data_IF_509105813179
#
_entry.id   IF_509105813179
#
_cell.length_a   1.000
_cell.length_b   1.000
_cell.length_c   1.000
_cell.angle_alpha   90.00
_cell.angle_beta   90.00
_cell.angle_gamma   90.00
#
_symmetry.space_group_name_H-M   'P 1'
#
loop_
_entity.id
_entity.type
_entity.pdbx_description
1 polymer ?
#
# COMPACT_ATOMS: atom_id res chain seq x y z
N UNK A 1 38.43 7.49 -37.92
CA UNK A 1 37.74 6.05 -37.89
C UNK A 1 36.41 6.52 -38.52
N UNK A 2 36.21 6.29 -39.65
CA UNK A 2 35.39 6.28 -40.36
C UNK A 2 33.89 5.67 -39.94
N UNK A 3 32.86 6.27 -39.87
CA UNK A 3 31.49 5.80 -39.46
C UNK A 3 30.73 4.76 -40.44
N UNK A 4 31.62 5.14 -41.23
CA UNK A 4 30.67 3.85 -42.31
C UNK A 4 31.42 2.20 -42.11
N UNK A 5 32.79 2.11 -41.40
CA UNK A 5 33.18 0.98 -40.70
C UNK A 5 32.71 0.56 -39.71
N UNK A 6 32.17 1.21 -38.86
CA UNK A 6 31.30 1.03 -37.48
C UNK A 6 30.44 0.04 -37.95
N UNK A 7 29.71 0.75 -38.88
CA UNK A 7 28.29 0.22 -39.17
C UNK A 7 28.40 -0.93 -39.93
N UNK A 8 29.30 -1.46 -40.87
CA UNK A 8 29.62 -2.49 -40.85
C UNK A 8 29.88 -3.55 -39.83
N UNK A 9 30.32 -3.00 -39.38
CA UNK A 9 30.66 -4.37 -37.61
C UNK A 9 29.82 -5.08 -37.44
N UNK A 10 28.72 -3.81 -36.63
CA UNK A 10 27.65 -3.97 -35.90
C UNK A 10 27.02 -4.72 -36.88
N UNK A 11 26.57 -4.63 -38.28
CA UNK A 11 25.91 -5.69 -39.18
C UNK A 11 26.15 -6.78 -39.24
N UNK A 12 27.84 -7.08 -39.50
CA UNK A 12 28.58 -8.45 -39.28
C UNK A 12 28.49 -9.26 -37.97
N UNK A 13 28.09 -8.40 -36.50
CA UNK A 13 27.89 -9.39 -35.60
C UNK A 13 26.32 -9.27 -34.89
N UNK A 14 25.54 -8.38 -35.92
CA UNK A 14 24.38 -8.72 -36.08
C UNK A 14 23.94 -10.07 -36.54
N UNK A 15 24.48 -10.65 -37.97
CA UNK A 15 24.26 -11.27 -38.97
C UNK A 15 25.04 -12.82 -37.88
N UNK A 16 25.86 -12.49 -37.30
CA UNK A 16 26.68 -13.49 -36.61
C UNK A 16 25.94 -13.85 -35.52
N UNK A 17 25.13 -13.07 -34.75
CA UNK A 17 24.45 -13.34 -33.70
C UNK A 17 22.30 -14.15 -34.40
N UNK A 18 22.55 -13.77 -35.28
CA UNK A 18 21.28 -14.47 -36.23
C UNK A 18 21.24 -16.31 -36.67
N UNK A 19 22.28 -16.01 -37.26
CA UNK A 19 22.93 -17.49 -37.40
C UNK A 19 23.46 -18.51 -36.60
N UNK A 20 23.49 -17.77 -35.16
CA UNK A 20 23.46 -18.66 -33.92
C UNK A 20 22.56 -18.62 -33.43
N UNK A 21 20.98 -18.23 -33.92
CA UNK A 21 19.84 -18.81 -33.53
C UNK A 21 19.46 -19.72 -34.14
N UNK A 22 19.54 -21.40 -33.42
CA UNK A 22 18.35 -22.10 -34.15
C UNK A 22 17.84 -22.19 -34.45
N UNK A 23 17.18 -21.68 -35.77
CA UNK A 23 16.14 -21.74 -37.00
C UNK A 23 15.15 -23.10 -36.91
N UNK A 24 14.53 -23.49 -35.96
CA UNK A 24 13.55 -24.26 -35.16
C UNK A 24 12.30 -23.27 -34.29
N UNK A 25 10.75 -23.41 -35.05
CA UNK A 25 10.01 -22.04 -34.94
C UNK A 25 9.72 -22.76 -33.59
N UNK A 26 10.37 -22.40 -32.62
CA UNK A 26 9.85 -22.12 -31.31
C UNK A 26 9.03 -20.80 -30.76
N UNK A 27 7.48 -21.77 -30.53
CA UNK A 27 6.91 -21.19 -29.90
C UNK A 27 7.42 -20.84 -28.76
N UNK A 28 7.27 -19.59 -28.56
CA UNK A 28 8.11 -18.86 -27.66
C UNK A 28 7.00 -19.27 -26.04
N UNK A 29 7.51 -20.18 -24.65
CA UNK A 29 6.94 -20.37 -24.32
C UNK A 29 6.28 -19.13 -23.28
N UNK A 30 4.91 -19.52 -23.29
CA UNK A 30 4.77 -17.91 -22.28
C UNK A 30 4.99 -17.67 -20.48
N UNK A 31 6.02 -17.81 -20.51
CA UNK A 31 7.01 -18.23 -18.92
C UNK A 31 7.93 -17.74 -19.26
N UNK A 32 8.47 -16.33 -18.30
CA UNK A 32 9.92 -16.30 -18.33
C UNK A 32 10.23 -16.57 -16.86
N UNK A 33 10.98 -17.97 -17.28
CA UNK A 33 11.43 -19.11 -16.36
C UNK A 33 12.94 -18.80 -15.70
N UNK A 34 14.00 -17.49 -16.93
CA UNK A 34 15.07 -17.73 -16.58
C UNK A 34 15.70 -16.25 -15.88
N UNK A 35 14.91 -15.62 -16.57
CA UNK A 35 15.14 -13.69 -15.94
C UNK A 35 14.89 -13.23 -14.47
N UNK A 36 13.76 -14.36 -14.03
CA UNK A 36 12.65 -13.80 -12.64
C UNK A 36 12.44 -12.76 -13.38
N UNK A 37 10.93 -12.17 -12.45
CA UNK A 37 10.14 -11.13 -12.89
C UNK A 37 10.76 -10.14 -12.25
N UNK A 38 11.33 -9.27 -13.09
CA UNK A 38 11.62 -7.44 -12.89
C UNK A 38 10.20 -6.88 -12.32
N UNK A 39 10.03 -6.36 -11.26
CA UNK A 39 8.52 -5.63 -11.06
C UNK A 39 9.74 -3.47 -11.74
N UNK A 40 8.38 -3.20 -12.32
CA UNK A 40 8.01 -1.62 -12.68
C UNK A 40 8.54 -1.30 -11.82
N UNK A 41 8.21 -1.11 -10.72
CA UNK A 41 8.26 0.02 -9.19
C UNK A 41 8.88 -1.01 -7.93
N UNK A 42 10.23 -0.56 -7.59
CA UNK A 42 10.83 -1.27 -6.47
C UNK A 42 10.58 -1.30 -5.37
N UNK A 43 10.64 -1.81 -4.24
CA UNK A 43 10.29 -1.76 -2.65
C UNK A 43 11.02 -0.50 -2.11
N UNK A 44 12.17 -0.50 -2.66
CA UNK A 44 12.75 0.91 -2.43
C UNK A 44 11.84 2.27 -2.38
N UNK A 45 11.27 2.32 -3.77
CA UNK A 45 11.03 3.49 -4.01
C UNK A 45 9.08 3.32 -3.19
N UNK A 46 9.04 2.65 -3.16
CA UNK A 46 7.68 2.20 -2.11
C UNK A 46 7.64 2.60 -1.11
N UNK A 47 8.92 2.04 -0.54
CA UNK A 47 9.04 2.87 1.24
C UNK A 47 9.74 4.45 1.62
N UNK A 48 10.61 4.44 -0.38
CA UNK A 48 10.54 6.56 -0.10
C UNK A 48 9.26 7.40 0.03
N UNK A 49 8.18 6.49 -0.65
CA UNK A 49 7.22 7.33 -1.07
C UNK A 49 6.17 7.35 0.52
N UNK A 50 6.35 6.38 1.28
CA UNK A 50 5.94 5.53 2.65
C UNK A 50 6.34 6.83 3.42
N UNK A 51 7.20 6.80 3.56
CA UNK A 51 8.20 7.43 4.59
C UNK A 51 8.18 9.22 4.08
N UNK A 52 7.73 9.45 2.89
CA UNK A 52 8.39 10.98 2.44
C UNK A 52 7.06 12.01 2.49
N UNK A 53 6.00 10.62 1.67
CA UNK A 53 4.76 11.48 1.43
C UNK A 53 3.79 11.48 2.48
N UNK A 54 3.53 12.65 2.74
CA UNK A 54 2.14 12.43 4.20
C UNK A 54 0.57 11.72 3.95
N UNK A 55 0.16 11.59 2.52
CA UNK A 55 -0.85 11.45 1.89
C UNK A 55 -0.66 9.52 1.94
N UNK A 56 0.82 9.41 1.22
CA UNK A 56 0.88 7.98 1.22
C UNK A 56 0.77 6.98 2.87
N UNK A 57 1.64 7.93 3.67
CA UNK A 57 1.61 7.37 4.69
C UNK A 57 0.10 7.12 5.69
N UNK A 58 -0.99 8.31 5.56
CA UNK A 58 -1.57 8.28 5.75
C UNK A 58 -2.68 6.86 5.25
N UNK A 59 -2.94 6.76 3.93
CA UNK A 59 -3.36 5.61 3.63
C UNK A 59 -2.98 4.02 3.78
N UNK A 60 -1.40 4.32 4.29
CA UNK A 60 -0.90 2.21 4.19
C UNK A 60 -1.22 2.39 5.68
N UNK A 61 -1.29 3.49 7.36
CA UNK A 61 -1.20 3.34 8.01
C UNK A 61 -2.60 3.01 8.60
N UNK A 62 -3.87 4.08 7.89
CA UNK A 62 -4.95 4.01 8.09
C UNK A 62 -5.77 2.43 7.73
N UNK A 63 -5.49 2.15 7.01
CA UNK A 63 -5.83 0.32 6.14
C UNK A 63 -5.19 -0.54 7.27
N UNK A 64 -3.79 -0.45 7.14
CA UNK A 64 -3.50 -1.51 7.98
C UNK A 64 -3.79 -1.42 10.13
N UNK A 65 -4.00 -0.07 10.26
CA UNK A 65 -4.69 0.11 11.53
C UNK A 65 -5.54 -0.63 11.99
N UNK A 66 -6.89 0.27 10.51
CA UNK A 66 -7.91 -0.64 10.99
C UNK A 66 -8.04 -1.96 10.47
N UNK A 67 -7.15 -3.14 9.89
CA UNK A 67 -6.82 -4.49 9.69
C UNK A 67 -6.42 -5.60 11.15
N UNK A 68 -5.35 -4.75 11.70
CA UNK A 68 -4.95 -5.29 12.49
C UNK A 68 -4.89 -4.67 14.04
N UNK A 69 -5.42 -3.64 14.44
CA UNK A 69 -5.39 -2.63 15.43
C UNK A 69 -5.60 -2.89 16.66
N UNK A 70 -6.76 -3.71 16.29
CA UNK A 70 -7.80 -4.40 17.75
C UNK A 70 -7.22 -5.52 18.04
N UNK A 71 -5.99 -5.49 17.82
CA UNK A 71 -5.37 -6.90 18.06
C UNK A 71 -6.41 -8.51 17.58
N UNK A 72 -5.99 -9.61 18.47
CA UNK A 72 -6.38 -10.91 17.54
C UNK A 72 -6.82 -11.50 18.80
N UNK A 73 -7.75 -13.03 18.83
CA UNK A 73 -7.49 -13.79 19.69
C UNK A 73 -7.89 -15.22 18.65
N UNK A 74 -7.95 -16.55 19.55
CA UNK A 74 -7.58 -17.69 18.58
C UNK A 74 -8.75 -18.45 19.58
N UNK A 75 -9.29 -18.81 18.30
CA UNK A 75 -10.16 -20.45 18.44
C UNK A 75 -10.15 -21.49 18.30
N UNK A 76 -10.64 -22.86 19.09
CA UNK A 76 -10.68 -24.39 18.54
C UNK A 76 -11.78 -24.96 18.27
N UNK A 77 -11.86 -26.20 17.92
CA UNK A 77 -12.95 -26.74 17.75
C UNK A 77 -12.70 -27.66 19.06
N UNK A 78 -13.70 -27.08 20.04
CA UNK A 78 -14.32 -27.54 21.63
C UNK A 78 -14.38 -28.92 21.57
N UNK A 79 -14.94 -29.46 20.48
CA UNK A 79 -15.40 -31.07 20.54
C UNK A 79 -13.94 -31.86 20.58
N UNK A 80 -12.68 -31.34 19.81
CA UNK A 80 -11.77 -31.84 19.87
C UNK A 80 -11.09 -32.48 21.09
N UNK A 81 -10.78 -33.68 21.13
CA UNK A 81 -10.38 -34.32 22.79
C UNK A 81 -9.10 -33.38 23.25
N UNK A 82 -8.35 -32.81 22.49
CA UNK A 82 -7.19 -31.83 22.86
C UNK A 82 -7.38 -30.39 22.48
N UNK A 83 -8.94 -30.03 22.14
CA UNK A 83 -8.72 -28.57 21.89
C UNK A 83 -7.94 -27.79 23.10
N UNK A 84 -8.20 -27.89 24.19
CA UNK A 84 -7.23 -27.02 24.42
C UNK A 84 -5.30 -26.23 24.77
N UNK A 85 -5.25 -28.13 24.86
CA UNK A 85 -4.09 -28.26 24.32
C UNK A 85 -3.18 -27.67 23.21
N UNK A 86 -4.08 -27.94 21.91
CA UNK A 86 -3.83 -27.14 20.93
C UNK A 86 -3.95 -25.50 21.04
N UNK A 87 -5.10 -25.27 21.15
CA UNK A 87 -4.93 -23.77 21.83
C UNK A 87 -4.20 -23.18 22.22
N UNK A 88 -3.89 -23.48 23.51
CA UNK A 88 -2.43 -23.17 24.05
C UNK A 88 -1.04 -23.41 23.52
N UNK A 89 -1.16 -23.95 22.95
CA UNK A 89 0.33 -24.00 21.74
C UNK A 89 0.27 -23.02 21.28
N UNK A 90 -0.87 -22.87 20.48
CA UNK A 90 -1.16 -21.32 19.56
C UNK A 90 -1.11 -20.30 20.05
N UNK A 91 -1.61 -20.02 21.34
CA UNK A 91 -1.54 -18.83 21.92
C UNK A 91 0.07 -18.73 22.77
N UNK A 92 0.53 -19.64 23.06
CA UNK A 92 1.94 -19.47 23.90
C UNK A 92 3.05 -18.93 22.75
N UNK A 93 2.73 -20.05 21.43
CA UNK A 93 3.58 -19.53 20.68
C UNK A 93 3.52 -17.86 19.85
N UNK A 94 2.37 -17.53 20.00
CA UNK A 94 1.60 -16.23 19.51
C UNK A 94 2.55 -15.16 20.24
N UNK A 95 2.08 -15.19 21.71
CA UNK A 95 3.13 -14.82 22.69
C UNK A 95 4.70 -14.24 22.16
N UNK A 96 5.20 -15.56 22.73
CA UNK A 96 6.58 -15.91 22.41
C UNK A 96 7.28 -14.90 21.49
N UNK A 97 6.52 -15.38 19.77
CA UNK A 97 7.18 -14.32 18.95
C UNK A 97 6.71 -13.13 18.74
N UNK A 98 5.42 -12.94 20.13
CA UNK A 98 5.07 -11.30 19.58
C UNK A 98 3.87 -11.16 18.25
N UNK A 99 3.26 -11.97 17.91
CA UNK A 99 2.78 -11.97 16.57
C UNK A 99 1.83 -11.05 16.43
N UNK A 100 1.31 -10.25 17.57
CA UNK A 100 1.01 -8.87 17.12
C UNK A 100 1.46 -8.07 16.53
N UNK A 101 2.88 -7.96 17.00
CA UNK A 101 3.82 -6.76 16.41
C UNK A 101 4.12 -6.72 15.03
N UNK A 102 4.32 -8.35 15.10
CA UNK A 102 4.62 -8.45 13.33
C UNK A 102 3.62 -8.52 12.48
N UNK A 103 2.19 -9.00 12.68
CA UNK A 103 1.15 -8.87 11.79
C UNK A 103 0.64 -6.88 11.94
N UNK A 104 0.98 -6.34 13.12
CA UNK A 104 1.43 -4.65 12.61
C UNK A 104 2.21 -4.33 11.75
N UNK A 105 3.39 -4.98 11.61
CA UNK A 105 4.35 -4.50 10.63
C UNK A 105 3.98 -4.87 8.99
N UNK A 106 3.87 -6.27 9.44
CA UNK A 106 3.28 -6.51 7.58
C UNK A 106 1.57 -6.10 7.34
N UNK A 107 0.79 -6.02 8.05
CA UNK A 107 -0.15 -4.83 7.45
C UNK A 107 0.39 -3.71 6.75
N UNK A 108 1.03 -3.12 7.26
CA UNK A 108 1.66 -1.84 6.59
C UNK A 108 2.12 -2.34 5.26
N UNK A 109 3.14 -3.32 6.02
CA UNK A 109 3.82 -3.47 4.78
C UNK A 109 3.20 -4.30 3.02
N UNK A 110 2.10 -5.15 3.14
CA UNK A 110 1.41 -5.78 2.91
C UNK A 110 -0.12 -4.39 2.13
N UNK A 111 -0.29 -3.60 2.92
CA UNK A 111 -0.97 -2.70 2.25
C UNK A 111 -0.10 -1.50 1.14
N UNK A 112 0.97 -1.22 1.38
CA UNK A 112 1.95 -0.43 0.69
C UNK A 112 2.13 -1.30 -0.08
N UNK A 113 3.02 -2.09 -0.15
CA UNK A 113 3.70 -3.12 -1.80
C UNK A 113 2.61 -4.30 -2.02
N UNK A 114 1.83 -4.50 -1.35
CA UNK A 114 1.56 -5.98 -1.42
C UNK A 114 2.22 -7.27 -1.08
N UNK A 115 3.42 -7.41 -0.42
CA UNK A 115 4.16 -8.14 0.38
C UNK A 115 4.58 -8.00 1.22
N UNK A 116 5.04 -8.88 2.30
CA UNK A 116 5.26 -9.15 3.20
C UNK A 116 5.97 -10.25 3.18
N UNK A 117 7.35 -10.40 3.80
CA UNK A 117 8.16 -12.01 3.51
C UNK A 117 8.64 -12.45 5.14
N UNK A 118 8.19 -13.62 5.33
CA UNK A 118 8.87 -13.87 6.66
C UNK A 118 9.73 -15.02 7.01
N UNK A 119 10.98 -14.93 7.90
CA UNK A 119 11.83 -16.03 7.72
C UNK A 119 10.79 -17.07 8.79
N UNK A 120 11.18 -18.76 8.59
CA UNK A 120 11.25 -19.05 9.52
C UNK A 120 12.17 -19.88 9.78
N UNK A 121 12.60 -19.53 11.01
CA UNK A 121 14.24 -19.90 11.22
C UNK A 121 14.47 -21.09 11.72
N UNK A 122 13.55 -21.76 12.01
CA UNK A 122 13.53 -23.71 11.60
C UNK A 122 12.62 -23.98 11.06
N UNK A 123 12.44 -24.39 9.72
CA UNK A 123 11.17 -24.88 8.82
C UNK A 123 10.77 -26.01 9.25
N UNK A 124 11.53 -26.96 9.81
CA UNK A 124 11.09 -28.28 10.01
C UNK A 124 10.45 -28.32 11.36
N UNK A 125 10.78 -27.45 12.39
CA UNK A 125 10.42 -27.51 14.18
C UNK A 125 10.40 -25.68 14.24
N UNK A 126 9.12 -25.10 13.45
CA UNK A 126 8.93 -23.93 13.87
C UNK A 126 8.87 -23.45 15.69
N UNK A 127 10.15 -22.53 15.38
CA UNK A 127 10.44 -21.69 17.05
C UNK A 127 10.57 -20.68 17.19
N UNK A 128 10.52 -20.01 15.99
CA UNK A 128 10.80 -18.40 15.54
C UNK A 128 9.98 -18.00 14.20
N UNK A 129 9.79 -16.76 13.95
CA UNK A 129 9.41 -16.18 12.93
C UNK A 129 10.07 -14.41 13.40
N UNK A 130 10.72 -13.86 11.54
CA UNK A 130 11.08 -12.81 11.56
C UNK A 130 11.10 -12.28 9.91
N UNK A 131 10.54 -10.88 10.16
CA UNK A 131 10.31 -10.25 8.85
C UNK A 131 11.63 -9.97 8.32
N UNK A 132 12.04 -10.56 6.85
CA UNK A 132 12.66 -9.87 5.95
C UNK A 132 12.47 -8.70 5.61
N UNK A 133 13.50 -7.82 5.45
CA UNK A 133 13.55 -6.26 4.78
C UNK A 133 12.83 -6.22 3.33
N UNK A 134 11.38 -5.63 3.20
CA UNK A 134 11.69 -6.10 1.92
C UNK A 134 12.32 -6.01 0.42
N UNK A 135 13.05 -4.70 0.97
CA UNK A 135 14.55 -4.65 -0.56
C UNK A 135 15.35 -5.24 -0.47
N UNK A 136 15.56 -6.47 0.42
CA UNK A 136 16.41 -7.66 0.39
C UNK A 136 15.89 -8.46 -0.99
N UNK A 137 14.67 -8.21 -1.29
CA UNK A 137 14.07 -9.13 -2.97
C UNK A 137 13.45 -7.79 -3.75
N UNK A 138 14.59 -6.76 -3.97
CA UNK A 138 14.37 -5.91 -5.02
C UNK A 138 14.90 -6.25 -6.66
N UNK A 139 16.07 -7.54 -6.00
CA UNK A 139 16.41 -8.04 -7.84
C UNK A 139 15.43 -8.43 -8.55
N UNK A 140 15.48 -8.51 -9.59
CA UNK A 140 14.60 -9.34 -10.53
C UNK A 140 14.81 -10.86 -10.27
N UNK A 141 15.21 -11.57 -9.78
CA UNK A 141 15.13 -12.82 -9.64
C UNK A 141 15.02 -12.90 -8.24
N UNK A 142 14.50 -12.35 -7.54
CA UNK A 142 14.40 -12.49 -6.32
C UNK A 142 13.52 -13.63 -5.65
N UNK A 143 12.12 -13.79 -6.88
CA UNK A 143 11.22 -14.91 -6.95
C UNK A 143 11.61 -15.77 -8.01
N UNK A 144 11.96 -16.87 -7.77
CA UNK A 144 12.27 -17.88 -8.89
C UNK A 144 10.70 -18.93 -8.89
N UNK A 145 10.42 -19.43 -9.92
CA UNK A 145 9.26 -20.05 -10.30
C UNK A 145 9.19 -20.93 -11.63
N UNK A 146 8.98 -22.23 -11.37
CA UNK A 146 8.74 -22.88 -11.88
C UNK A 146 7.80 -22.33 -13.42
N UNK A 147 7.09 -23.59 -14.47
CA UNK A 147 6.57 -23.17 -15.95
C UNK A 147 4.78 -23.41 -15.27
N UNK A 148 4.58 -23.65 -13.77
CA UNK A 148 3.21 -23.47 -13.27
C UNK A 148 2.90 -22.80 -12.66
N UNK A 149 3.78 -21.33 -12.06
CA UNK A 149 3.92 -20.67 -11.49
C UNK A 149 4.14 -20.78 -9.97
N UNK A 150 4.63 -21.81 -9.85
CA UNK A 150 4.89 -22.22 -7.99
C UNK A 150 6.63 -21.85 -7.88
N UNK A 151 6.72 -21.33 -6.73
CA UNK A 151 8.03 -20.72 -6.20
C UNK A 151 8.49 -22.18 -6.23
N UNK A 152 10.05 -21.81 -6.91
CA UNK A 152 11.15 -22.77 -6.15
C UNK A 152 11.91 -22.46 -5.56
N UNK A 153 12.31 -20.97 -5.50
CA UNK A 153 13.13 -20.22 -4.42
C UNK A 153 12.98 -19.00 -4.44
N UNK A 154 13.65 -18.66 -2.70
CA UNK A 154 13.97 -16.84 -2.56
C UNK A 154 15.05 -16.73 -2.65
N UNK A 155 15.46 -15.30 -3.40
CA UNK A 155 16.94 -14.83 -3.60
C UNK A 155 16.77 -13.50 -2.92
N UNK A 156 17.65 -13.81 -1.67
CA UNK A 156 17.79 -12.68 -0.61
C UNK A 156 18.59 -11.70 -0.80
N UNK A 157 18.80 -10.65 -1.09
CA UNK A 157 20.15 -9.75 -0.99
C UNK A 157 19.95 -8.30 -0.25
N UNK A 158 20.84 -8.44 1.07
CA UNK A 158 20.31 -6.95 1.86
C UNK A 158 21.52 -6.52 2.78
N UNK A 159 22.12 -5.61 2.26
CA UNK A 159 23.60 -5.33 3.06
C UNK A 159 24.35 -6.05 2.06
N UNK A 160 25.25 -7.12 2.82
CA UNK A 160 25.95 -8.03 2.49
C UNK A 160 25.80 -9.48 2.92
N UNK A 161 24.51 -9.65 3.01
CA UNK A 161 23.96 -11.11 3.05
C UNK A 161 23.38 -11.25 2.08
N UNK A 162 23.71 -12.36 1.67
CA UNK A 162 23.01 -12.46 0.09
C UNK A 162 22.84 -14.71 0.45
N UNK A 163 21.68 -15.04 0.34
CA UNK A 163 21.16 -16.31 0.79
C UNK A 163 20.28 -16.51 -0.04
N UNK A 164 20.11 -17.89 -0.52
CA UNK A 164 19.08 -18.74 -1.20
C UNK A 164 18.26 -19.10 -0.07
N UNK A 165 16.83 -19.23 -0.38
CA UNK A 165 15.70 -19.90 1.18
C UNK A 165 15.01 -20.30 -0.36
N UNK A 166 15.15 -21.84 0.42
CA UNK A 166 14.32 -22.65 -0.28
C UNK A 166 12.34 -22.09 0.31
N UNK A 167 11.19 -22.28 -0.37
CA UNK A 167 10.35 -22.15 -0.59
C UNK A 167 9.05 -21.83 0.94
N UNK A 168 9.73 -23.45 1.49
CA UNK A 168 9.25 -24.13 2.98
C UNK A 168 9.73 -22.62 3.81
N UNK A 169 10.65 -21.78 3.52
CA UNK A 169 11.11 -21.27 4.81
C UNK A 169 10.70 -19.86 4.75
N UNK A 170 9.65 -19.65 3.75
CA UNK A 170 9.00 -18.03 3.71
C UNK A 170 7.83 -17.82 3.60
N UNK A 171 7.38 -17.63 4.66
CA UNK A 171 6.20 -17.14 4.47
C UNK A 171 6.08 -15.94 3.72
N UNK A 172 5.65 -15.71 2.47
CA UNK A 172 5.13 -14.77 1.44
C UNK A 172 3.56 -14.57 1.64
N UNK A 173 3.47 -13.17 2.19
CA UNK A 173 2.26 -12.69 2.10
C UNK A 173 2.05 -12.11 0.76
N UNK A 174 1.54 -12.72 -0.08
CA UNK A 174 1.23 -12.38 -1.60
C UNK A 174 -0.33 -11.64 -1.69
N UNK A 175 -0.49 -10.32 -1.43
CA UNK A 175 -1.85 -9.44 -1.88
C UNK A 175 -2.12 -9.04 -3.09
N UNK A 176 -3.19 -9.67 -3.61
CA UNK A 176 -3.96 -9.34 -5.01
C UNK A 176 -2.59 -9.35 -6.24
N UNK A 177 -1.94 -10.20 -6.33
CA UNK A 177 -1.36 -10.72 -7.91
C UNK A 177 -2.30 -10.27 -8.65
N UNK A 178 -2.01 -9.77 -9.76
CA UNK A 178 -2.55 -10.11 -11.18
C UNK A 178 -1.30 -10.29 -12.16
N UNK A 179 -2.12 -10.88 -12.97
CA UNK A 179 -1.54 -11.44 -14.33
C UNK A 179 -0.57 -12.37 -13.87
N UNK A 180 -0.83 -13.42 -12.82
CA UNK A 180 0.24 -14.55 -12.44
C UNK A 180 1.20 -14.02 -11.61
N UNK A 181 1.55 -12.28 -11.45
CA UNK A 181 2.67 -12.22 -10.68
C UNK A 181 3.34 -12.91 -9.86
N UNK A 182 4.47 -13.14 -9.89
CA UNK A 182 5.13 -13.84 -8.15
C UNK A 182 5.18 -12.76 -6.94
N UNK A 183 4.72 -11.21 -7.61
CA UNK A 183 4.23 -10.40 -6.37
C UNK A 183 3.17 -10.05 -6.16
N UNK A 184 2.67 -9.77 -4.93
CA UNK A 184 1.20 -9.00 -4.54
C UNK A 184 1.01 -7.65 -4.98
N UNK A 185 0.63 -6.60 -5.17
CA UNK A 185 -0.31 -5.41 -5.68
C UNK A 185 -0.26 -4.72 -4.54
N UNK A 186 0.22 -3.78 -4.07
CA UNK A 186 0.01 -2.64 -2.77
C UNK A 186 -0.38 -1.41 -3.53
N UNK A 187 -0.81 -0.19 -2.50
CA UNK A 187 -1.26 0.74 -2.74
C UNK A 187 -0.62 1.82 -3.58
N UNK A 188 0.78 1.72 -3.12
CA UNK A 188 1.40 2.75 -3.05
C UNK A 188 1.77 1.92 -5.20
N UNK A 189 2.17 0.99 -5.06
CA UNK A 189 2.61 -0.12 -6.34
C UNK A 189 1.75 1.13 -7.28
N UNK A 190 0.63 1.35 -7.52
CA UNK A 190 -0.72 1.84 -8.40
C UNK A 190 -0.21 3.07 -8.39
N UNK A 191 0.14 4.20 -7.44
CA UNK A 191 0.27 5.23 -7.34
C UNK A 191 1.21 5.87 -8.01
N UNK A 192 2.57 4.71 -7.49
CA UNK A 192 3.93 5.23 -8.00
C UNK A 192 4.15 4.40 -9.97
N UNK A 193 3.22 3.86 -10.37
CA UNK A 193 3.09 3.04 -11.62
C UNK A 193 3.41 4.39 -12.41
N UNK A 194 4.08 3.82 -13.70
CA UNK A 194 3.37 4.46 -15.52
C UNK A 194 2.72 4.44 -15.76
N UNK A 195 1.83 4.63 -17.07
CA UNK A 195 1.02 4.10 -17.87
C UNK A 195 1.36 4.57 -19.30
N UNK A 196 1.86 3.39 -19.82
CA UNK A 196 2.49 3.49 -21.45
C UNK A 196 0.77 2.81 -22.27
N UNK A 197 0.67 3.93 -22.98
CA UNK A 197 -0.47 3.85 -24.05
C UNK A 197 0.22 4.86 -25.57
N UNK A 198 -0.25 3.63 -26.59
CA UNK A 198 0.27 3.62 -28.34
C UNK A 198 1.41 4.60 -28.21
N UNK A 199 2.59 4.22 -27.23
CA UNK A 199 3.92 4.78 -27.36
C UNK A 199 4.86 5.80 -26.42
N UNK A 200 2.97 6.45 -26.09
CA UNK A 200 3.34 7.27 -25.47
C UNK A 200 3.32 6.98 -23.41
N UNK A 201 3.50 7.89 -22.97
CA UNK A 201 4.08 7.10 -21.43
C UNK A 201 3.65 8.30 -20.27
N UNK A 202 2.47 8.42 -19.80
CA UNK A 202 2.02 9.03 -18.68
C UNK A 202 3.05 8.64 -17.62
N UNK A 203 3.48 9.44 -16.84
CA UNK A 203 4.08 9.74 -15.53
C UNK A 203 3.56 9.10 -14.36
N UNK A 204 3.80 9.02 -12.85
CA UNK A 204 2.90 8.34 -12.41
C UNK A 204 1.87 9.16 -11.65
N UNK A 205 1.04 9.10 -10.90
CA UNK A 205 0.19 10.13 -10.42
C UNK A 205 0.88 10.68 -9.05
N UNK A 206 2.10 10.11 -8.58
CA UNK A 206 2.40 10.51 -7.44
C UNK A 206 3.37 11.53 -7.49
N UNK A 207 4.09 11.01 -8.68
CA UNK A 207 5.15 12.30 -9.24
C UNK A 207 4.68 13.78 -10.08
N UNK A 208 3.17 13.07 -10.66
CA UNK A 208 2.19 14.26 -11.39
C UNK A 208 2.04 15.38 -9.74
N UNK A 209 1.90 14.55 -8.39
CA UNK A 209 1.64 15.43 -7.33
C UNK A 209 2.88 16.61 -7.12
N UNK A 210 3.78 15.44 -6.59
CA UNK A 210 5.10 16.08 -6.55
C UNK A 210 5.45 17.07 -7.17
N UNK A 211 5.69 17.05 -8.73
CA UNK A 211 5.83 17.85 -9.57
C UNK A 211 4.87 19.06 -8.95
N UNK A 212 3.43 19.41 -8.71
CA UNK A 212 2.57 20.37 -8.33
C UNK A 212 3.13 20.75 -7.28
N UNK A 213 3.45 19.86 -6.17
CA UNK A 213 3.80 20.67 -4.67
C UNK A 213 5.13 21.82 -4.77
N UNK A 214 5.93 20.66 -5.69
CA UNK A 214 7.09 22.09 -5.97
C UNK A 214 7.21 22.94 -6.83
N UNK A 215 5.98 23.06 -7.93
CA UNK A 215 5.72 24.10 -8.49
C UNK A 215 5.32 25.48 -7.82
N UNK A 216 4.33 24.95 -7.00
CA UNK A 216 2.81 25.79 -6.78
C UNK A 216 3.77 26.63 -5.52
N UNK A 217 5.15 26.51 -4.69
CA UNK A 217 5.42 27.57 -4.05
C UNK A 217 6.41 28.69 -5.25
N UNK A 218 6.89 27.90 -5.71
CA UNK A 218 7.48 28.72 -7.04
C UNK A 218 6.48 30.41 -7.60
N UNK A 219 5.40 29.64 -8.19
CA UNK A 219 4.31 30.47 -8.67
C UNK A 219 3.95 31.69 -7.45
N UNK A 220 3.84 31.15 -6.45
CA UNK A 220 3.69 31.95 -5.23
C UNK A 220 4.64 32.80 -5.18
N UNK A 221 5.65 32.65 -4.93
CA UNK A 221 7.11 33.68 -4.44
C UNK A 221 7.10 34.64 -6.09
N UNK A 222 7.04 34.13 -7.37
CA UNK A 222 7.30 35.13 -8.56
C UNK A 222 5.69 35.67 -8.32
N UNK A 223 4.78 35.84 -7.93
CA UNK A 223 3.57 36.44 -7.89
C UNK A 223 3.83 37.62 -6.77
N UNK A 224 4.30 36.84 -5.65
CA UNK A 224 5.31 37.92 -4.69
C UNK A 224 6.12 38.89 -5.17
N UNK A 225 6.85 38.05 -5.92
CA UNK A 225 7.86 39.16 -6.43
C UNK A 225 8.10 38.60 -7.68
N UNK A 226 7.49 39.43 -8.64
CA UNK A 226 7.60 39.54 -9.99
C UNK A 226 9.19 39.40 -10.76
N UNK A 227 9.30 39.35 -11.20
CA UNK A 227 10.89 39.33 -12.27
C UNK A 227 10.70 41.36 -12.49
N UNK A 228 11.28 42.13 -12.50
CA UNK A 228 11.52 43.39 -12.51
C UNK A 228 12.91 44.01 -13.48
N UNK A 229 12.41 44.46 -14.70
CA UNK A 229 13.38 45.30 -15.47
C UNK A 229 13.45 46.52 -15.28
N UNK A 230 14.02 46.92 -14.79
CA UNK A 230 14.60 48.40 -14.33
C UNK A 230 15.41 49.07 -15.12
N UNK A 231 15.12 50.62 -16.08
CA UNK A 231 15.47 50.62 -17.39
C UNK A 231 15.88 52.18 -16.71
N UNK A 232 17.35 52.45 -16.85
CA UNK A 232 17.71 53.31 -16.27
C UNK A 232 18.52 54.66 -18.06
N UNK A 233 17.74 55.07 -18.48
CA UNK A 233 17.85 55.63 -20.14
C UNK A 233 19.41 56.78 -20.11
N UNK A 234 19.96 56.59 -21.24
CA UNK A 234 21.10 57.42 -20.87
C UNK A 234 22.34 57.10 -19.39
N UNK A 235 22.17 55.96 -18.92
CA UNK A 235 22.79 55.38 -18.29
C UNK A 235 24.56 54.90 -19.04
N UNK A 236 26.04 54.91 -18.17
CA UNK A 236 26.99 54.26 -18.68
C UNK A 236 26.71 52.68 -18.23
N UNK A 237 27.03 51.72 -19.13
CA UNK A 237 27.40 50.45 -18.32
C UNK A 237 27.83 50.19 -16.83
N UNK A 238 28.88 50.85 -16.64
CA UNK A 238 29.81 51.14 -15.35
C UNK A 238 28.59 51.52 -14.44
N UNK A 239 27.87 52.45 -14.60
CA UNK A 239 26.64 53.44 -13.38
C UNK A 239 25.43 51.93 -13.48
N UNK A 240 25.32 51.10 -14.56
CA UNK A 240 24.27 50.25 -13.86
C UNK A 240 24.88 49.18 -13.97
N UNK A 241 26.31 48.87 -13.67
CA UNK A 241 26.52 47.63 -12.96
C UNK A 241 26.82 47.87 -11.29
N UNK A 242 26.45 49.28 -11.20
CA UNK A 242 26.40 49.88 -9.80
C UNK A 242 25.02 49.88 -9.35
N UNK A 243 24.11 49.76 -10.13
CA UNK A 243 22.63 49.73 -9.77
C UNK A 243 22.18 48.80 -9.57
N UNK A 244 22.46 47.24 -10.67
CA UNK A 244 22.32 45.72 -10.27
C UNK A 244 22.98 45.42 -9.53
N UNK A 245 24.28 45.72 -8.50
CA UNK A 245 24.75 45.59 -7.46
C UNK A 245 23.99 45.65 -6.63
N UNK A 246 23.92 47.07 -5.95
CA UNK A 246 22.52 47.84 -5.26
C UNK A 246 21.40 46.97 -5.26
N UNK A 247 20.42 46.55 -6.12
CA UNK A 247 19.01 46.06 -6.47
C UNK A 247 19.10 44.26 -6.00
N UNK A 248 20.46 44.01 -6.39
CA UNK A 248 20.69 42.40 -6.13
C UNK A 248 20.85 42.10 -4.52
N UNK A 249 21.39 43.57 -3.89
CA UNK A 249 21.58 43.28 -2.60
C UNK A 249 20.06 43.63 -1.51
N UNK A 250 19.05 43.91 -1.99
CA UNK A 250 17.96 43.88 -0.94
C UNK A 250 17.47 42.27 -1.32
N UNK A 251 16.76 41.71 -0.68
CA UNK A 251 16.09 40.31 -0.51
C UNK A 251 14.81 40.15 -1.65
N UNK A 252 14.48 39.46 -1.77
CA UNK A 252 14.83 37.87 -2.46
C UNK A 252 13.98 37.44 -3.20
N UNK A 253 13.03 37.78 -3.93
CA UNK A 253 11.65 37.29 -5.10
C UNK A 253 11.64 37.86 -6.24
N UNK A 254 12.23 37.79 -7.66
CA UNK A 254 11.91 38.41 -8.79
C UNK A 254 13.49 38.37 -9.05
N UNK A 255 13.83 38.12 -10.77
CA UNK A 255 14.88 38.08 -10.99
C UNK A 255 14.95 39.35 -11.26
N UNK A 256 16.12 40.10 -11.78
CA UNK A 256 16.54 41.65 -11.85
C UNK A 256 17.12 42.21 -12.61
N UNK A 257 16.38 42.48 -13.84
CA UNK A 257 17.58 43.08 -14.69
C UNK A 257 17.60 44.45 -15.14
N UNK A 258 19.01 44.95 -15.26
CA UNK A 258 19.08 46.34 -15.63
C UNK A 258 19.75 46.68 -16.82
N UNK A 259 19.18 47.56 -17.54
CA UNK A 259 19.29 47.90 -18.82
C UNK A 259 19.02 49.60 -19.32
N UNK A 260 19.88 49.74 -20.31
CA UNK A 260 20.81 51.14 -20.21
C UNK A 260 19.46 51.79 -22.00
N UNK A 261 19.47 50.87 -22.77
CA UNK A 261 18.39 51.27 -24.00
C UNK A 261 17.16 51.66 -23.42
N UNK A 262 16.18 52.59 -24.16
CA UNK A 262 14.98 52.90 -23.60
C UNK A 262 14.21 52.18 -24.40
N UNK A 263 14.72 51.23 -25.77
CA UNK A 263 13.69 50.35 -26.82
C UNK A 263 13.61 49.30 -25.81
N UNK A 264 13.83 49.00 -24.88
CA UNK A 264 13.61 47.95 -24.00
C UNK A 264 12.02 47.61 -23.83
N UNK A 265 11.56 46.43 -24.38
CA UNK A 265 9.86 45.98 -23.71
C UNK A 265 9.71 44.79 -22.96
N UNK A 266 9.30 45.08 -22.01
CA UNK A 266 9.32 43.78 -21.20
C UNK A 266 7.92 43.31 -21.07
N UNK A 267 8.37 42.20 -21.84
CA UNK A 267 7.04 40.92 -21.83
C UNK A 267 6.83 40.52 -20.97
N UNK A 268 6.42 40.87 -19.88
CA UNK A 268 6.00 39.86 -18.67
C UNK A 268 4.77 38.99 -18.95
N UNK A 269 5.37 37.67 -19.03
CA UNK A 269 4.27 36.88 -19.18
C UNK A 269 3.21 36.58 -17.98
N UNK A 270 1.88 37.47 -17.95
CA UNK A 270 0.55 37.74 -17.10
C UNK A 270 0.36 36.24 -17.52
N UNK A 271 0.53 35.32 -16.45
CA UNK A 271 -0.14 34.17 -16.27
C UNK A 271 -1.55 34.71 -16.03
N UNK A 272 -2.58 33.86 -16.81
CA UNK A 272 -4.05 34.49 -16.86
C UNK A 272 -4.50 33.75 -15.32
N UNK A 273 -5.01 34.77 -14.49
CA UNK A 273 -5.25 34.01 -13.20
C UNK A 273 -6.86 33.57 -12.96
N UNK A 274 -7.63 33.68 -14.27
CA UNK A 274 -8.83 33.07 -14.51
C UNK A 274 -8.62 31.32 -15.08
N UNK A 275 -7.11 31.31 -15.80
CA UNK A 275 -6.71 29.47 -16.12
C UNK A 275 -6.97 28.62 -14.86
N UNK A 276 -8.07 27.60 -15.36
CA UNK A 276 -8.80 27.26 -14.17
C UNK A 276 -7.77 25.97 -13.97
N UNK A 277 -6.64 26.04 -13.88
CA UNK A 277 -5.51 24.84 -13.30
C UNK A 277 -6.06 23.87 -12.02
N UNK A 278 -6.96 25.01 -11.14
CA UNK A 278 -7.09 24.45 -9.94
C UNK A 278 -8.05 22.66 -10.50
N UNK A 279 -8.74 23.03 -11.17
CA UNK A 279 -9.50 20.91 -12.03
C UNK A 279 -8.80 20.27 -11.88
N UNK A 280 -7.51 20.71 -13.23
CA UNK A 280 -6.71 19.82 -13.08
C UNK A 280 -5.81 19.29 -12.01
N UNK A 281 -5.73 20.05 -11.21
CA UNK A 281 -4.87 20.09 -9.58
C UNK A 281 -5.56 18.67 -8.90
N UNK A 282 -7.15 19.07 -8.93
CA UNK A 282 -8.19 18.36 -8.35
C UNK A 282 -8.03 17.04 -8.96
N UNK A 283 -8.28 17.26 -9.80
CA UNK A 283 -8.29 15.62 -10.54
C UNK A 283 -7.27 15.21 -10.53
N UNK A 284 -5.83 15.63 -10.26
CA UNK A 284 -4.59 14.75 -9.94
C UNK A 284 -4.90 13.94 -8.14
N UNK A 285 -5.11 15.22 -7.71
CA UNK A 285 -4.91 14.59 -6.01
C UNK A 285 -6.17 13.37 -6.15
N UNK A 286 -7.34 14.08 -6.23
CA UNK A 286 -8.79 12.72 -6.63
C UNK A 286 -7.89 11.68 -7.11
N UNK A 287 -7.48 10.95 -7.66
CA UNK A 287 -6.83 9.96 -8.16
C UNK A 287 -5.70 9.30 -7.05
N UNK A 288 -5.06 10.67 -6.59
CA UNK A 288 -3.85 10.00 -5.50
C UNK A 288 -4.74 9.56 -4.14
N UNK A 289 -5.98 10.59 -4.13
CA UNK A 289 -6.99 9.69 -3.32
C UNK A 289 -8.19 8.64 -3.63
N UNK A 290 -8.53 8.56 -4.71
CA UNK A 290 -8.63 6.83 -5.12
C UNK A 290 -7.72 5.94 -5.03
N UNK A 291 -6.31 5.86 -5.39
CA UNK A 291 -5.49 4.95 -5.37
C UNK A 291 -4.61 4.52 -4.03
N UNK A 292 -5.52 5.44 -2.99
CA UNK A 292 -5.25 5.11 -1.34
C UNK A 292 -5.89 4.16 -1.10
N UNK A 293 -7.04 4.32 -1.80
CA UNK A 293 -8.39 3.20 -1.22
C UNK A 293 -9.12 3.49 -0.32
N UNK A 294 -8.57 4.96 0.38
CA UNK A 294 -9.55 5.35 1.61
C UNK A 294 -10.13 6.37 1.40
N UNK A 295 -11.36 6.73 2.48
CA UNK A 295 -12.42 7.89 2.04
C UNK A 295 -11.29 8.81 2.59
N UNK A 296 -10.58 8.46 3.46
CA UNK A 296 -9.77 9.17 5.11
C UNK A 296 -9.13 10.40 4.95
N UNK A 297 -8.31 10.61 3.60
CA UNK A 297 -7.63 11.63 3.58
C UNK A 297 -8.57 13.08 3.28
N UNK A 298 -9.78 12.70 2.20
CA UNK A 298 -10.90 13.39 1.92
C UNK A 298 -11.76 13.54 2.91
N UNK A 299 -12.07 12.66 4.03
CA UNK A 299 -12.54 13.15 5.00
C UNK A 299 -12.52 14.04 6.09
N UNK A 300 -10.71 14.60 5.48
CA UNK A 300 -10.41 15.37 6.72
C UNK A 300 -9.58 16.88 6.31
N UNK A 301 -9.52 16.62 4.37
CA UNK A 301 -9.11 17.76 3.87
C UNK A 301 -10.20 18.64 3.21
N UNK A 302 -11.00 18.17 2.79
CA UNK A 302 -12.65 18.46 2.16
C UNK A 302 -13.86 18.76 3.02
N UNK A 303 -13.99 20.08 3.18
CA UNK A 303 -15.05 20.75 3.77
C UNK A 303 -16.16 20.36 3.32
N UNK A 304 -17.37 19.91 4.09
CA UNK A 304 -18.97 19.47 3.25
C UNK A 304 -19.18 18.62 3.48
N UNK A 305 -18.63 17.35 4.03
CA UNK A 305 -19.53 16.05 4.71
C UNK A 305 -20.12 15.84 5.39
N UNK A 306 -21.37 15.58 5.57
CA UNK A 306 -22.52 15.15 6.13
C UNK A 306 -22.49 13.91 6.46
N UNK A 307 -22.80 14.08 8.37
CA UNK A 307 -22.52 13.05 9.12
C UNK A 307 -22.88 10.95 8.40
N UNK A 308 -24.11 11.27 7.21
CA UNK A 308 -24.49 10.39 6.60
C UNK A 308 -23.83 10.06 5.24
N UNK A 309 -22.93 11.36 4.71
CA UNK A 309 -21.91 10.41 4.41
C UNK A 309 -20.82 9.90 4.21
N UNK A 310 -20.08 10.33 5.50
CA UNK A 310 -19.22 10.22 6.31
C UNK A 310 -19.51 8.24 6.61
N UNK A 311 -20.42 8.35 7.14
CA UNK A 311 -20.99 6.92 7.73
C UNK A 311 -20.82 5.76 6.28
N UNK A 312 -21.78 6.25 5.20
CA UNK A 312 -21.66 5.20 4.17
C UNK A 312 -20.32 5.66 3.15
N UNK A 313 -19.27 5.95 3.38
CA UNK A 313 -17.62 6.11 3.37
C UNK A 313 -16.95 5.40 3.74
N UNK A 314 -17.49 5.09 5.26
CA UNK A 314 -16.53 4.03 5.96
C UNK A 314 -17.06 2.67 5.89
N UNK A 315 -18.40 2.51 5.56
CA UNK A 315 -18.65 1.14 5.57
C UNK A 315 -18.74 0.60 4.45
N UNK A 316 -17.68 1.30 3.03
CA UNK A 316 -17.58 0.50 1.90
C UNK A 316 -15.85 0.44 2.30
N UNK A 317 -14.64 1.29 3.15
CA UNK A 317 -14.15 1.21 3.74
C UNK A 317 -13.42 -0.16 4.29
N UNK A 318 -14.77 -0.79 5.28
CA UNK A 318 -14.74 -1.19 6.17
C UNK A 318 -14.82 -2.95 5.39
N UNK A 319 -15.48 -2.99 3.66
CA UNK A 319 -15.29 -4.60 3.40
C UNK A 319 -14.01 -4.41 2.75
N UNK A 320 -13.18 -3.71 2.25
CA UNK A 320 -11.62 -3.85 2.09
C UNK A 320 -10.66 -4.57 3.27
N UNK A 321 -11.14 -3.49 4.43
CA UNK A 321 -10.15 -3.98 5.75
C UNK A 321 -10.50 -5.50 5.74
N UNK A 322 -11.68 -5.70 5.70
CA UNK A 322 -12.38 -7.55 6.22
C UNK A 322 -11.81 -8.37 4.95
N UNK A 323 -11.66 -8.19 3.68
CA UNK A 323 -10.95 -8.97 2.75
C UNK A 323 -9.37 -8.31 3.27
N UNK A 324 -8.42 -7.85 3.64
CA UNK A 324 -7.23 -8.01 4.14
C UNK A 324 -7.23 -8.66 5.46
N UNK A 325 -8.10 -8.62 6.50
CA UNK A 325 -8.16 -9.31 7.75
C UNK A 325 -8.54 -10.52 7.12
N UNK A 326 -9.38 -11.07 5.99
CA UNK A 326 -9.50 -12.33 6.18
C UNK A 326 -8.03 -12.70 5.11
N UNK A 327 -7.41 -12.38 4.24
CA UNK A 327 -6.49 -12.71 3.21
C UNK A 327 -4.70 -13.26 4.81
N UNK A 328 -4.72 -12.01 5.60
CA UNK A 328 -3.75 -12.01 6.65
C UNK A 328 -3.88 -13.35 7.69
N UNK A 329 -5.42 -13.45 7.92
CA UNK A 329 -5.90 -14.80 8.65
C UNK A 329 -5.53 -15.97 7.98
N UNK A 330 -5.97 -16.66 7.11
CA UNK A 330 -5.67 -17.41 6.38
C UNK A 330 -4.17 -17.83 5.58
N UNK A 331 -3.50 -16.67 5.83
CA UNK A 331 -1.87 -16.83 5.49
C UNK A 331 -1.30 -17.38 7.02
N UNK A 332 -1.98 -16.65 7.84
CA UNK A 332 -1.43 -17.08 9.66
C UNK A 332 -1.88 -18.68 9.52
N UNK A 333 -3.07 -18.95 9.46
CA UNK A 333 -3.80 -20.40 9.66
C UNK A 333 -3.04 -21.57 9.24
N UNK A 334 -3.05 -21.19 8.12
CA UNK A 334 -2.01 -22.12 6.56
C UNK A 334 -0.71 -22.21 6.95
N UNK A 335 0.12 -21.05 7.21
CA UNK A 335 1.85 -21.00 6.74
C UNK A 335 2.57 -21.12 8.61
N UNK A 336 1.54 -20.80 9.42
CA UNK A 336 1.93 -20.64 11.25
C UNK A 336 1.44 -21.96 11.74
N UNK A 337 -0.20 -21.53 12.02
CA UNK A 337 -0.94 -22.78 12.96
C UNK A 337 -0.93 -24.03 12.35
N UNK A 338 -0.94 -25.00 11.22
CA UNK A 338 -0.90 -26.03 10.49
C UNK A 338 -0.01 -26.26 11.13
N UNK A 339 1.53 -25.71 10.55
CA UNK A 339 2.72 -26.72 10.46
C UNK A 339 3.48 -26.98 12.05
N UNK A 340 2.68 -25.94 13.46
CA UNK A 340 2.96 -25.60 14.44
C UNK A 340 1.75 -26.46 15.55
N UNK A 341 0.59 -27.25 14.64
CA UNK A 341 0.04 -28.02 15.21
C UNK A 341 0.33 -29.36 15.16
N UNK A 342 1.12 -29.75 14.00
CA UNK A 342 1.54 -31.26 12.89
C UNK A 342 3.02 -31.15 13.70
N UNK A 343 3.78 -30.10 13.98
CA UNK A 343 5.50 -30.34 14.85
C UNK A 343 4.56 -30.93 16.34
N UNK A 344 3.50 -30.64 16.92
CA UNK A 344 3.36 -31.06 17.74
C UNK A 344 2.41 -32.05 18.50
N UNK A 345 1.98 -33.03 16.71
CA UNK A 345 1.33 -34.16 16.99
C UNK A 345 -0.19 -33.82 16.90
N UNK A 346 -0.55 -32.67 16.79
CA UNK A 346 -1.92 -32.47 16.43
C UNK A 346 -3.06 -32.61 15.22
N UNK A 347 -3.96 -32.85 15.47
CA UNK A 347 -4.45 -32.86 14.10
C UNK A 347 -5.42 -31.75 13.51
N UNK A 348 -4.51 -30.77 12.55
CA UNK A 348 -4.96 -29.45 12.22
C UNK A 348 -6.39 -29.00 12.10
N UNK A 349 -6.75 -30.20 10.99
CA UNK A 349 -8.17 -30.27 11.01
C UNK A 349 -9.21 -30.51 12.03
N UNK A 350 -8.79 -31.65 12.68
CA UNK A 350 -9.84 -31.80 13.65
C UNK A 350 -9.86 -30.44 15.06
N UNK A 351 -8.46 -30.51 15.06
CA UNK A 351 -8.58 -29.22 15.95
C UNK A 351 -8.91 -27.59 15.61
N UNK A 352 -9.06 -27.24 14.36
CA UNK A 352 -9.89 -26.16 13.86
C UNK A 352 -9.17 -24.69 14.44
N UNK A 353 -7.80 -24.70 14.51
CA UNK A 353 -7.67 -23.50 15.65
C UNK A 353 -7.52 -22.23 14.12
N UNK A 354 -7.93 -21.02 14.85
CA UNK A 354 -8.97 -19.83 14.04
C UNK A 354 -8.60 -18.89 13.85
N UNK A 355 -7.84 -17.92 13.61
CA UNK A 355 -7.15 -16.19 13.88
C UNK A 355 -8.53 -15.95 14.24
N UNK A 356 -9.21 -14.92 15.21
CA UNK A 356 -10.09 -14.20 15.05
C UNK A 356 -10.15 -12.27 15.19
N UNK A 357 -10.06 -11.32 14.63
CA UNK A 357 -9.83 -10.28 14.48
C UNK A 357 -10.69 -9.81 16.03
N UNK A 358 -9.91 -8.85 16.59
CA UNK A 358 -10.42 -7.99 17.58
C UNK A 358 -10.64 -8.64 19.20
N UNK A 359 -12.35 -8.22 19.86
CA UNK A 359 -11.81 -9.27 21.26
C UNK A 359 -12.58 -10.34 20.93
N UNK A 360 -12.46 -11.47 22.03
CA UNK A 360 -13.85 -12.30 22.24
C UNK A 360 -14.61 -11.88 22.52
N UNK A 361 -15.78 -11.94 21.79
CA UNK A 361 -17.56 -11.11 22.63
C UNK A 361 -17.60 -12.72 23.06
N UNK A 362 -18.25 -12.28 24.17
CA UNK A 362 -19.14 -13.59 24.90
C UNK A 362 -20.11 -14.28 23.80
N UNK A 363 -20.41 -15.35 23.34
CA UNK A 363 -21.57 -15.68 23.15
C UNK A 363 -23.09 -14.96 23.70
N UNK A 364 -23.68 -14.06 23.58
CA UNK A 364 -25.45 -13.70 24.14
C UNK A 364 -26.15 -14.85 23.51
N UNK A 365 -26.63 -16.07 24.37
CA UNK A 365 -27.81 -17.10 24.12
C UNK A 365 -29.12 -16.38 23.96
N UNK A 366 -30.04 -16.75 23.24
CA UNK A 366 -31.63 -16.33 23.60
C UNK A 366 -31.86 -16.68 25.15
N UNK A 367 -31.25 -17.76 25.56
CA UNK A 367 -31.65 -17.69 27.01
C UNK A 367 -31.13 -16.94 27.81
N UNK A 368 -30.00 -16.38 27.60
CA UNK A 368 -29.46 -14.64 28.57
C UNK A 368 -30.25 -13.50 28.00
N UNK A 369 -30.58 -13.40 27.33
CA UNK A 369 -31.81 -12.38 26.88
C UNK A 369 -33.01 -12.93 27.48
N UNK A 370 -33.71 -13.63 27.71
CA UNK A 370 -34.92 -13.91 28.46
C UNK A 370 -34.59 -13.87 29.51
N UNK A 371 -33.51 -14.50 30.14
CA UNK A 371 -33.24 -13.98 31.84
C UNK A 371 -33.60 -12.80 32.01
N UNK A 372 -32.92 -11.39 31.39
CA UNK A 372 -32.37 -10.31 31.41
C UNK A 372 -33.89 -9.71 31.54
N UNK A 373 -34.82 -9.79 30.60
CA UNK A 373 -36.04 -9.50 30.29
C UNK A 373 -37.01 -10.07 31.33
N UNK A 374 -36.75 -11.42 32.00
CA UNK A 374 -37.38 -11.64 33.15
C UNK A 374 -36.73 -11.04 34.45
N UNK A 375 -35.90 -10.88 34.59
CA UNK A 375 -35.10 -10.38 35.86
C UNK A 375 -35.55 -8.69 35.76
N UNK A 376 -35.92 -7.86 34.51
CA UNK A 376 -36.24 -6.54 34.42
C UNK A 376 -37.50 -6.78 34.53
N UNK A 377 -38.20 -7.52 34.30
CA UNK A 377 -39.36 -7.80 34.15
C UNK A 377 -40.22 -7.61 36.33
N UNK A 378 -39.20 -8.88 36.70
CA UNK A 378 -39.44 -8.88 37.99
C UNK A 378 -38.73 -8.06 39.62
N UNK A 379 -37.57 -7.22 39.04
CA UNK A 379 -36.97 -6.40 39.29
C UNK A 379 -37.22 -4.62 39.58
N UNK A 380 -37.07 -4.08 40.20
CA UNK A 380 -36.79 -2.53 40.33
C UNK A 380 -36.25 -1.66 39.17
N UNK A 381 -35.17 -2.44 38.89
CA UNK A 381 -34.42 -2.05 37.68
C UNK A 381 -34.50 -2.63 36.00
N UNK A 382 -34.63 -2.25 35.33
CA UNK A 382 -34.90 -2.07 34.08
C UNK A 382 -33.65 -1.91 33.28
N UNK A 383 -32.46 -3.49 33.23
CA UNK A 383 -31.97 -3.51 32.55
C UNK A 383 -32.21 -4.43 30.93
N UNK A 384 -33.30 -4.33 30.41
CA UNK A 384 -33.29 -4.54 29.17
C UNK A 384 -35.01 -4.15 28.82
N UNK A 385 -35.29 -3.42 28.12
CA UNK A 385 -36.58 -2.63 27.76
C UNK A 385 -37.11 -3.59 27.06
N UNK A 386 -38.53 -4.03 26.68
CA UNK A 386 -39.67 -5.20 26.16
C UNK A 386 -39.31 -4.71 24.61
N UNK A 387 -39.41 -3.32 24.04
CA UNK A 387 -38.83 -3.34 22.59
C UNK A 387 -37.55 -3.38 22.05
N UNK A 388 -36.53 -3.92 22.93
CA UNK A 388 -35.15 -4.05 22.43
C UNK A 388 -35.36 -5.54 22.47
N UNK A 389 -36.08 -6.16 23.27
CA UNK A 389 -36.34 -7.77 23.31
C UNK A 389 -37.17 -8.19 22.14
N UNK A 390 -38.07 -7.47 21.93
CA UNK A 390 -39.00 -8.52 20.66
C UNK A 390 -38.16 -8.02 19.33
N UNK A 391 -36.72 -6.50 18.96
CA UNK A 391 -36.40 -6.62 18.12
C UNK A 391 -35.25 -7.51 18.10
N UNK A 392 -34.21 -8.13 19.22
CA UNK A 392 -33.41 -8.97 19.24
C UNK A 392 -34.28 -10.52 19.38
N UNK A 393 -35.11 -10.64 19.04
CA UNK A 393 -36.08 -11.83 19.21
C UNK A 393 -36.57 -11.97 17.55
N UNK A 394 -37.04 -10.72 17.19
CA UNK A 394 -36.79 -10.77 15.21
C UNK A 394 -35.60 -11.29 14.61
N UNK A 395 -34.73 -10.38 14.80
CA UNK A 395 -33.35 -10.63 14.08
C UNK A 395 -32.47 -12.24 14.43
N UNK A 396 -33.61 -13.36 15.62
CA UNK A 396 -33.32 -14.16 15.76
C UNK A 396 -33.94 -15.22 15.20
N UNK A 397 -34.85 -14.55 14.28
CA UNK A 397 -36.62 -15.39 13.76
C UNK A 397 -37.20 -15.46 14.23
N UNK A 398 -37.65 -15.01 15.73
CA UNK A 398 -38.72 -15.34 16.27
C UNK A 398 -40.05 -14.39 15.40
N UNK A 399 -40.84 -15.05 15.14
CA UNK A 399 -42.06 -14.43 14.56
C UNK A 399 -43.36 -13.59 15.43
N UNK A 400 -43.16 -12.54 15.30
CA UNK A 400 -44.06 -11.76 16.19
C UNK A 400 -45.55 -11.36 15.53
N UNK A 401 -46.43 -12.45 16.56
CA UNK A 401 -47.74 -12.12 16.28
C UNK A 401 -48.42 -10.69 16.88
N UNK A 402 -48.73 -10.04 15.69
CA UNK A 402 -49.32 -8.44 16.21
C UNK A 402 -50.97 -9.00 16.66
N UNK A 403 -51.20 -8.80 18.24
CA UNK A 403 -52.45 -8.69 18.71
C UNK A 403 -53.15 -7.44 18.22
N UNK A 404 -54.07 -7.70 16.88
CA UNK A 404 -54.40 -6.58 16.66
C UNK A 404 -55.22 -5.35 17.60
N UNK A 405 -55.56 -4.04 16.96
CA UNK A 405 -55.71 -3.12 17.99
C UNK A 405 -57.03 -3.37 18.61
#
# INVERSE_FOLDING_TARGET
MDVTTLSAVVNKIKQLYEKLQPNTGALLPAWRQVYGETRTVSFSDINAAYSRDPSCKAFVDFLADQSVGAGFYTTVNEQYAKAEQAKQLVDSFNESVNLDELLQIAAREIVASGNSFWLKTEPEKLQSLKILPLTGFDNPTAIKRNQYGSVTSYNYSYGDVKTVFAPEKIVHFRWNPTNFSAYGTGVLQVLLSELCFNGETRISFLEMKARIEKIMPEIFEKYAGPDELWIFAGASDEKLAEYQKLIKSKPKAGARFVYNKPEADIKTVSVDPRARYESYIEHVLNQVYLGGQTPLPKLFTTPGFTEASARAALDIAERKVMALQRFIKRTCEREIFTPLLQQAGFEPKKANCRLNWGTEKPEVKLEDLIRLAEISANHETSYVRPEEVRKNLVKAGFELWETNP
#
